data_IF_840275201624
#
_entry.id   IF_840275201624
#
_cell.length_a   1.000
_cell.length_b   1.000
_cell.length_c   1.000
_cell.angle_alpha   90.00
_cell.angle_beta   90.00
_cell.angle_gamma   90.00
#
_symmetry.space_group_name_H-M   'P 1'
#
loop_
_entity.id
_entity.type
_entity.pdbx_description
1 polymer ?
#
# COMPACT_ATOMS: atom_id res chain seq x y z
N UNK A 1 3.90 -4.28 -24.80
CA UNK A 1 3.29 -4.34 -23.54
C UNK A 1 4.32 -4.11 -22.75
N UNK A 2 4.38 -3.54 -21.51
CA UNK A 2 4.93 -3.40 -20.38
C UNK A 2 4.07 -5.18 -19.69
N UNK A 3 5.30 -5.84 -19.22
CA UNK A 3 5.03 -6.93 -18.42
C UNK A 3 4.31 -6.92 -17.51
N UNK A 4 3.15 -7.04 -16.99
CA UNK A 4 2.24 -7.67 -15.86
C UNK A 4 3.10 -7.60 -14.52
N UNK A 5 3.75 -8.29 -14.70
CA UNK A 5 4.78 -8.06 -13.53
C UNK A 5 5.67 -6.88 -13.30
N UNK A 6 6.13 -6.25 -14.54
CA UNK A 6 6.58 -4.99 -14.30
C UNK A 6 5.76 -3.99 -13.52
N UNK A 7 4.85 -3.94 -13.63
CA UNK A 7 3.60 -3.26 -13.13
C UNK A 7 3.44 -3.54 -11.98
N UNK A 8 2.74 -5.01 -11.46
CA UNK A 8 2.58 -4.94 -9.98
C UNK A 8 3.87 -4.91 -8.80
N UNK A 9 4.82 -5.74 -9.48
CA UNK A 9 5.65 -6.09 -8.54
C UNK A 9 6.57 -4.54 -7.96
N UNK A 10 6.37 -2.99 -8.65
CA UNK A 10 6.97 -1.96 -7.82
C UNK A 10 5.55 -1.67 -7.23
N UNK A 11 4.48 -1.63 -7.48
CA UNK A 11 3.30 -1.32 -6.87
C UNK A 11 3.15 -2.42 -5.42
N UNK A 12 3.39 -3.18 -5.40
CA UNK A 12 3.22 -4.07 -4.14
C UNK A 12 4.56 -4.10 -2.90
N UNK A 13 6.04 -4.14 -4.02
CA UNK A 13 6.79 -2.83 -2.49
C UNK A 13 6.43 -1.65 -2.45
N UNK A 14 5.63 -0.57 -3.24
CA UNK A 14 5.45 0.45 -2.19
C UNK A 14 4.36 0.48 -1.41
N UNK A 15 3.54 -0.61 -1.42
CA UNK A 15 2.30 -0.82 -0.55
C UNK A 15 3.34 -1.35 0.86
N UNK A 16 3.90 -2.24 0.49
CA UNK A 16 4.95 -3.02 1.31
C UNK A 16 5.94 -2.01 2.51
N UNK A 17 6.41 -1.37 1.57
CA UNK A 17 7.35 0.16 2.31
C UNK A 17 6.15 0.92 3.18
N UNK A 18 5.31 0.74 2.94
CA UNK A 18 4.04 2.45 3.17
C UNK A 18 3.40 1.05 4.82
N UNK A 19 3.39 0.02 4.26
CA UNK A 19 2.71 -0.93 5.50
C UNK A 19 4.01 -0.49 6.52
N UNK A 20 5.18 -1.07 6.60
CA UNK A 20 6.36 -0.98 7.49
C UNK A 20 6.90 -0.31 8.04
N UNK A 21 6.50 1.20 6.87
CA UNK A 21 6.33 2.65 7.38
C UNK A 21 5.66 3.01 8.17
N UNK A 22 4.28 2.54 8.34
CA UNK A 22 3.19 3.09 9.40
C UNK A 22 3.04 2.12 10.90
N UNK A 23 3.52 0.88 10.08
CA UNK A 23 3.84 -0.12 11.48
C UNK A 23 4.65 0.73 12.49
N UNK A 24 6.10 0.96 11.62
CA UNK A 24 7.30 1.75 12.30
C UNK A 24 6.73 2.68 13.28
N UNK A 25 5.49 3.78 12.60
CA UNK A 25 5.43 5.03 12.84
C UNK A 25 4.54 4.74 14.81
N UNK A 26 3.59 3.57 14.39
CA UNK A 26 3.00 2.99 15.60
C UNK A 26 3.58 2.99 16.50
N UNK A 27 4.82 1.70 16.59
CA UNK A 27 6.18 1.49 17.40
C UNK A 27 6.59 2.54 18.23
N UNK A 28 7.07 3.38 16.88
CA UNK A 28 8.12 5.01 17.81
C UNK A 28 6.57 5.68 18.35
N UNK A 29 5.31 5.06 18.38
CA UNK A 29 4.11 6.30 19.07
C UNK A 29 3.93 5.36 20.53
N UNK A 30 4.71 4.13 20.76
CA UNK A 30 3.94 3.29 21.47
C UNK A 30 2.61 2.64 21.40
N UNK A 31 2.29 2.11 20.46
CA UNK A 31 0.78 1.94 20.13
C UNK A 31 1.42 0.65 19.48
N UNK A 32 0.94 -0.58 20.58
CA UNK A 32 1.31 -1.73 20.02
C UNK A 32 -0.07 -2.69 19.96
N UNK A 33 -0.17 -3.89 19.49
CA UNK A 33 -1.16 -4.86 19.25
C UNK A 33 -1.54 -5.58 17.69
N UNK A 34 -2.57 -6.06 18.11
CA UNK A 34 -3.09 -6.44 16.26
C UNK A 34 -4.26 -5.18 15.86
N UNK A 35 -5.05 -4.70 16.82
CA UNK A 35 -5.58 -3.53 15.80
C UNK A 35 -5.49 -2.79 15.21
N UNK A 36 -4.41 -1.60 15.56
CA UNK A 36 -3.49 -1.29 14.95
C UNK A 36 -2.94 -1.30 13.92
N UNK A 37 -2.27 -2.42 13.90
CA UNK A 37 -1.76 -3.06 12.99
C UNK A 37 -2.69 -3.06 11.67
N UNK A 38 -3.56 -3.86 12.33
CA UNK A 38 -4.86 -3.97 11.01
C UNK A 38 -5.29 -2.86 10.66
N UNK A 39 -5.41 -1.31 11.22
CA UNK A 39 -6.14 -0.31 10.66
C UNK A 39 -4.84 0.14 9.68
N UNK A 40 -3.73 0.00 9.79
CA UNK A 40 -2.45 0.42 9.24
C UNK A 40 -2.95 -0.58 7.87
N UNK A 41 -2.74 -1.68 7.60
CA UNK A 41 -3.04 -2.61 6.69
C UNK A 41 -3.79 -2.78 6.07
N UNK A 42 -5.23 -2.01 6.55
CA UNK A 42 -6.40 -1.35 5.68
C UNK A 42 -6.24 -0.20 5.26
N UNK A 43 -5.60 0.93 5.64
CA UNK A 43 -5.26 1.95 5.20
C UNK A 43 -4.12 1.71 3.82
N UNK A 44 -3.43 0.93 4.07
CA UNK A 44 -2.49 0.78 2.99
C UNK A 44 -2.74 -0.11 1.64
N UNK A 45 -3.81 -1.16 2.19
CA UNK A 45 -4.77 -1.65 1.05
C UNK A 45 -5.28 -1.05 0.27
N UNK A 46 -6.33 -0.14 0.81
CA UNK A 46 -7.82 0.62 0.31
C UNK A 46 -6.72 2.18 0.20
N UNK A 47 -6.42 2.63 0.51
CA UNK A 47 -5.75 4.09 0.24
C UNK A 47 -5.00 4.48 -0.69
N UNK A 48 -3.87 3.42 -0.88
CA UNK A 48 -3.03 3.59 -1.83
C UNK A 48 -3.67 3.27 -3.06
N UNK A 49 -4.56 2.44 -3.53
CA UNK A 49 -4.96 2.14 -4.72
C UNK A 49 -6.30 3.77 -5.00
N UNK A 50 -6.65 4.25 -3.96
CA UNK A 50 -7.90 5.11 -4.07
C UNK A 50 -6.99 6.42 -4.45
N UNK A 51 -5.59 6.75 -3.71
CA UNK A 51 -4.79 7.59 -4.13
C UNK A 51 -4.09 7.14 -5.80
N UNK A 52 -4.11 6.05 -6.05
CA UNK A 52 -3.42 6.30 -7.77
C UNK A 52 -4.91 6.16 -8.71
N UNK A 53 -5.78 6.07 -8.34
CA UNK A 53 -7.54 5.76 -9.22
C UNK A 53 -7.10 8.04 -9.25
N UNK A 54 -7.25 8.27 -8.34
CA UNK A 54 -7.63 9.81 -8.01
C UNK A 54 -6.59 10.68 -8.79
N UNK A 55 -5.33 10.06 -9.21
CA UNK A 55 -4.36 11.12 -9.56
C UNK A 55 -4.29 10.56 -11.23
N UNK A 56 -4.80 9.66 -11.79
CA UNK A 56 -4.97 9.19 -12.79
C UNK A 56 -3.36 8.40 -12.83
N UNK A 57 -2.93 7.69 -12.13
CA UNK A 57 -1.72 7.16 -12.05
C UNK A 57 -2.05 5.24 -11.79
N UNK A 58 -3.10 4.75 -12.08
CA UNK A 58 -3.32 3.60 -12.24
C UNK A 58 -2.89 2.49 -12.77
N UNK A 59 -2.00 1.48 -12.81
CA UNK A 59 -1.78 0.70 -13.51
C UNK A 59 -2.34 -0.03 -14.21
N UNK A 60 -2.22 -0.10 -16.05
CA UNK A 60 -3.23 -0.36 -17.17
C UNK A 60 -3.78 -2.44 -16.62
N UNK A 61 -2.48 -2.70 -15.35
CA UNK A 61 -2.63 -3.76 -15.11
C UNK A 61 -4.19 -4.43 -13.96
N UNK A 62 -4.69 -3.37 -13.46
CA UNK A 62 -5.09 -3.56 -12.62
C UNK A 62 -6.77 -3.39 -13.43
N UNK A 63 -7.12 -2.83 -14.76
CA UNK A 63 -8.42 -3.23 -15.06
C UNK A 63 -8.80 -4.22 -16.11
N UNK A 64 -7.78 -4.91 -16.04
CA UNK A 64 -7.80 -6.85 -16.75
C UNK A 64 -8.84 -7.24 -15.94
#
# INVERSE_FOLDING_TARGET
MTSTWRQLLPQFLIMLLLYFAGVFVLEAAGIGGFVPRIAVALVVAFGYPAALRRLDRAPPAWER
#
